data_IF_344951013991
#
_entry.id   IF_344951013991
#
_cell.length_a   1.000
_cell.length_b   1.000
_cell.length_c   1.000
_cell.angle_alpha   90.00
_cell.angle_beta   90.00
_cell.angle_gamma   90.00
#
_symmetry.space_group_name_H-M   'P 1'
#
loop_
_entity.id
_entity.type
_entity.pdbx_description
1 polymer ?
#
# COMPACT_ATOMS: atom_id res chain seq x y z
N UNK A 1 -37.28 -17.62 14.49
CA UNK A 1 -36.22 -16.09 14.29
C UNK A 1 -35.33 -16.52 14.51
N UNK A 2 -34.27 -17.36 14.13
CA UNK A 2 -32.67 -17.78 14.14
C UNK A 2 -32.09 -18.05 12.92
N UNK A 3 -31.20 -17.06 12.24
CA UNK A 3 -30.80 -17.63 10.89
C UNK A 3 -28.77 -17.60 11.39
N UNK A 4 -28.56 -18.84 11.52
CA UNK A 4 -27.11 -19.31 12.12
C UNK A 4 -26.22 -18.22 11.12
N UNK A 5 -25.85 -17.09 11.00
CA UNK A 5 -24.81 -16.55 10.50
C UNK A 5 -23.57 -17.09 10.00
N UNK A 6 -23.00 -17.90 8.68
CA UNK A 6 -22.05 -18.53 8.17
C UNK A 6 -21.15 -18.00 8.19
N UNK A 7 -20.82 -16.68 9.34
CA UNK A 7 -19.41 -16.35 9.25
C UNK A 7 -18.60 -16.64 8.87
N UNK A 8 -17.45 -16.53 7.74
CA UNK A 8 -15.94 -16.29 7.54
C UNK A 8 -15.01 -15.60 8.48
N UNK A 9 -14.16 -15.93 9.70
CA UNK A 9 -12.86 -14.76 9.40
C UNK A 9 -11.66 -15.63 8.99
N UNK A 10 -11.47 -14.49 7.93
CA UNK A 10 -9.98 -15.20 6.99
C UNK A 10 -8.64 -14.25 7.22
N UNK A 11 -7.35 -14.28 7.78
CA UNK A 11 -6.25 -13.98 7.85
C UNK A 11 -5.86 -13.82 6.32
N UNK A 12 -5.80 -12.65 5.45
CA UNK A 12 -4.89 -12.53 4.26
C UNK A 12 -3.72 -11.56 4.46
N UNK A 13 -2.90 -12.14 4.28
CA UNK A 13 -1.59 -11.65 4.49
C UNK A 13 -0.57 -11.04 3.40
N UNK A 14 0.64 -11.58 2.24
CA UNK A 14 0.83 -11.11 0.69
C UNK A 14 0.20 -11.67 -0.21
N UNK A 15 0.10 -11.18 -1.40
CA UNK A 15 -0.04 -11.96 -2.65
C UNK A 15 0.99 -12.77 -2.93
N UNK A 16 1.21 -14.03 -3.97
CA UNK A 16 1.92 -14.78 -4.18
C UNK A 16 2.31 -14.03 -5.18
N UNK A 17 3.27 -15.08 -6.50
CA UNK A 17 3.80 -14.19 -7.61
C UNK A 17 1.83 -14.33 -9.11
N UNK A 18 1.65 -15.21 -8.78
CA UNK A 18 0.34 -14.65 -9.22
C UNK A 18 -0.78 -13.33 -8.95
N UNK A 19 -1.02 -13.40 -8.01
CA UNK A 19 -1.65 -12.17 -6.93
C UNK A 19 -0.98 -10.83 -7.70
N UNK A 20 0.59 -10.78 -7.72
CA UNK A 20 0.85 -9.86 -8.29
C UNK A 20 0.88 -9.60 -9.39
N UNK A 21 0.88 -10.81 -10.21
CA UNK A 21 0.52 -10.28 -11.96
C UNK A 21 -0.18 -9.36 -12.32
N UNK A 22 -1.64 -10.18 -11.39
CA UNK A 22 -2.93 -9.59 -11.61
C UNK A 22 -3.45 -8.17 -11.32
N UNK A 23 -2.76 -8.19 -9.77
CA UNK A 23 -2.23 -6.55 -9.30
C UNK A 23 -1.87 -5.51 -10.03
N UNK A 24 -0.91 -5.93 -10.73
CA UNK A 24 0.19 -5.33 -11.66
C UNK A 24 -0.53 -4.92 -12.84
N UNK A 25 -1.54 -5.73 -13.96
CA UNK A 25 -1.93 -5.60 -14.77
C UNK A 25 -3.60 -4.50 -14.19
N UNK A 26 -4.41 -4.38 -13.50
CA UNK A 26 -5.13 -3.93 -13.11
C UNK A 26 -4.75 -2.50 -13.08
N UNK A 27 -3.25 -2.63 -12.69
CA UNK A 27 -2.76 -0.87 -12.34
C UNK A 27 -2.18 -0.32 -13.70
N UNK A 28 -1.34 -1.37 -14.90
CA UNK A 28 -1.34 -0.58 -15.87
C UNK A 28 -2.68 -0.62 -17.06
N UNK A 29 -3.82 -1.46 -16.44
CA UNK A 29 -5.37 -0.89 -17.57
C UNK A 29 -5.55 0.51 -16.86
N UNK A 30 -5.07 1.08 -15.84
CA UNK A 30 -5.47 2.11 -15.25
C UNK A 30 -6.49 2.56 -14.52
N UNK A 31 -6.61 1.01 -14.26
CA UNK A 31 -8.24 0.48 -12.82
C UNK A 31 -7.75 0.63 -11.85
N UNK A 32 -6.85 1.04 -10.94
CA UNK A 32 -5.86 1.37 -10.24
C UNK A 32 -5.35 2.45 -10.12
N UNK A 33 -5.59 4.06 -9.37
CA UNK A 33 -4.48 4.98 -9.02
C UNK A 33 -4.23 4.87 -7.59
N UNK A 34 -2.93 5.31 -6.92
CA UNK A 34 -2.19 5.17 -5.44
C UNK A 34 -1.51 6.70 -5.88
N UNK A 35 -2.54 7.91 -5.03
CA UNK A 35 -1.81 8.80 -5.24
C UNK A 35 -0.40 9.19 -3.62
N UNK A 36 0.91 9.43 -4.74
CA UNK A 36 1.70 9.26 -3.80
C UNK A 36 2.44 10.74 -4.19
N UNK A 37 3.59 10.63 -2.61
CA UNK A 37 4.73 12.21 -2.70
C UNK A 37 6.04 11.58 -3.04
N UNK A 38 6.67 12.30 -3.95
CA UNK A 38 8.07 12.00 -4.41
C UNK A 38 9.38 13.03 -3.41
N UNK A 39 9.62 11.92 -2.73
CA UNK A 39 11.18 13.16 -2.03
C UNK A 39 12.08 12.27 -2.17
N UNK A 40 13.87 13.02 -1.76
CA UNK A 40 14.88 12.29 -2.50
C UNK A 40 15.24 11.19 -1.58
N UNK A 41 15.91 10.12 -1.63
CA UNK A 41 16.20 9.25 -0.75
C UNK A 41 17.33 10.04 0.41
N UNK A 42 18.18 10.84 -0.09
CA UNK A 42 18.54 11.54 1.13
C UNK A 42 17.45 12.33 2.69
N UNK A 43 16.03 12.45 2.27
CA UNK A 43 15.08 12.77 3.05
C UNK A 43 14.40 11.39 4.19
N UNK A 44 14.94 10.21 3.84
CA UNK A 44 14.30 8.98 4.45
C UNK A 44 14.77 9.37 5.90
N UNK A 45 15.71 9.77 6.77
CA UNK A 45 15.28 10.23 7.85
C UNK A 45 14.10 10.98 8.71
N UNK A 46 13.86 11.75 7.95
CA UNK A 46 13.03 12.77 7.94
C UNK A 46 11.32 11.83 7.65
N UNK A 47 11.67 10.91 6.81
CA UNK A 47 10.15 10.39 6.31
C UNK A 47 10.26 9.33 7.81
N UNK A 48 10.68 8.57 8.07
CA UNK A 48 10.77 7.63 9.45
C UNK A 48 10.50 8.60 10.22
N UNK A 49 10.71 9.90 10.91
CA UNK A 49 10.26 10.37 11.45
C UNK A 49 8.53 11.00 11.77
N UNK A 50 8.35 11.42 10.56
CA UNK A 50 7.06 11.77 10.31
C UNK A 50 6.11 10.72 10.41
N UNK A 51 6.55 9.62 9.59
CA UNK A 51 5.85 7.66 10.55
C UNK A 51 5.69 7.62 11.71
N UNK A 52 6.33 7.79 12.79
CA UNK A 52 6.38 7.68 14.41
C UNK A 52 5.68 8.59 14.65
N UNK A 53 5.71 9.85 14.20
CA UNK A 53 4.78 10.88 14.87
C UNK A 53 3.16 10.84 14.02
N UNK A 54 2.87 9.82 12.84
CA UNK A 54 1.76 9.94 12.43
C UNK A 54 1.29 10.89 11.60
N UNK A 55 1.97 11.38 10.81
CA UNK A 55 1.84 12.77 10.00
C UNK A 55 1.86 12.13 8.55
N UNK A 56 2.06 10.92 8.07
CA UNK A 56 2.45 11.02 7.03
C UNK A 56 0.78 10.48 6.56
N UNK A 57 0.19 11.35 5.78
CA UNK A 57 -1.08 11.55 4.92
C UNK A 57 -0.76 11.05 3.37
N UNK A 58 -1.08 9.71 3.23
CA UNK A 58 -1.01 9.01 2.07
C UNK A 58 0.44 8.06 1.80
N UNK A 59 1.24 8.40 0.94
CA UNK A 59 2.38 6.99 0.62
C UNK A 59 3.21 8.16 0.04
N UNK A 60 4.43 7.88 0.53
CA UNK A 60 5.88 8.55 0.43
C UNK A 60 6.75 7.55 -0.50
N UNK A 61 7.16 7.98 -2.19
CA UNK A 61 8.16 7.33 -2.99
C UNK A 61 9.76 8.03 -2.74
N UNK A 62 10.82 7.37 -2.77
CA UNK A 62 11.94 7.70 -2.35
C UNK A 62 12.32 7.42 -3.63
N UNK A 63 13.00 9.08 -4.41
CA UNK A 63 13.58 8.90 -5.68
C UNK A 63 15.54 8.63 -5.36
N UNK A 64 15.53 7.63 -5.93
CA UNK A 64 17.50 7.22 -5.60
C UNK A 64 18.20 7.73 -6.26
N UNK A 65 17.85 8.68 -7.15
CA UNK A 65 19.03 9.78 -7.90
C UNK A 65 18.82 11.07 -7.27
N UNK A 66 18.23 11.49 -6.12
CA UNK A 66 18.18 12.78 -5.54
C UNK A 66 18.40 12.54 -3.99
#
# INVERSE_FOLDING_TARGET
MLELWSIEIKGSYVGNRQDTAEAVDFFVRGKVHCPFKIVGLSELPRVFKLMAEGKILGRYDLDTTK
#
